data_IF_001324566592
#
_entry.id   IF_001324566592
#
_cell.length_a   1.000
_cell.length_b   1.000
_cell.length_c   1.000
_cell.angle_alpha   90.00
_cell.angle_beta   90.00
_cell.angle_gamma   90.00
#
_symmetry.space_group_name_H-M   'P 1'
#
loop_
_entity.id
_entity.type
_entity.pdbx_description
1 polymer ?
#
# COMPACT_ATOMS: atom_id res chain seq x y z
N UNK A 1 -20.55 -3.05 -15.71
CA UNK A 1 -20.63 -1.51 -15.74
C UNK A 1 -19.00 -0.97 -14.87
N UNK A 2 -17.59 -1.43 -15.00
CA UNK A 2 -16.61 -0.94 -13.98
C UNK A 2 -15.79 -0.39 -14.79
N UNK A 3 -14.88 0.50 -13.58
CA UNK A 3 -13.98 1.41 -14.33
C UNK A 3 -12.76 1.18 -13.22
N UNK A 4 -11.76 0.90 -14.34
CA UNK A 4 -10.14 0.10 -13.59
C UNK A 4 -9.27 1.65 -14.12
N UNK A 5 -8.98 2.10 -12.82
CA UNK A 5 -8.00 3.07 -12.75
C UNK A 5 -6.48 2.22 -12.61
N UNK A 6 -5.63 2.45 -13.71
CA UNK A 6 -4.27 2.24 -12.63
C UNK A 6 -3.05 3.13 -13.33
N UNK A 7 -1.90 2.55 -12.85
CA UNK A 7 -0.76 3.50 -12.62
C UNK A 7 0.21 3.02 -13.02
N UNK A 8 1.06 3.58 -14.22
CA UNK A 8 2.38 2.94 -15.05
C UNK A 8 3.38 4.38 -14.23
N UNK A 9 5.03 3.89 -14.34
CA UNK A 9 6.08 4.18 -13.91
C UNK A 9 7.41 3.94 -15.09
N UNK A 10 6.88 5.39 -15.86
CA UNK A 10 8.15 5.44 -17.19
C UNK A 10 9.34 6.20 -17.03
N UNK A 11 10.52 5.84 -17.43
CA UNK A 11 11.61 6.98 -17.58
C UNK A 11 11.49 8.34 -18.47
N UNK A 12 12.15 9.04 -17.81
CA UNK A 12 12.04 10.59 -18.38
C UNK A 12 12.04 10.60 -20.00
N UNK A 13 12.70 10.08 -20.83
CA UNK A 13 13.27 9.91 -22.58
C UNK A 13 12.52 9.20 -22.66
N UNK A 14 10.97 8.80 -22.47
CA UNK A 14 10.53 7.65 -22.83
C UNK A 14 9.33 8.45 -24.08
N UNK A 15 9.15 7.19 -25.43
CA UNK A 15 8.66 7.51 -26.38
C UNK A 15 6.94 7.58 -26.01
N UNK A 16 6.37 8.86 -25.70
CA UNK A 16 5.05 9.19 -25.34
C UNK A 16 4.33 8.33 -26.46
N UNK A 17 4.46 8.14 -27.96
CA UNK A 17 3.51 7.76 -28.77
C UNK A 17 3.36 6.24 -28.30
N UNK A 18 4.81 5.55 -28.29
CA UNK A 18 4.73 4.34 -28.01
C UNK A 18 4.26 3.69 -26.70
N UNK A 19 4.04 4.77 -25.93
CA UNK A 19 3.84 4.21 -24.44
C UNK A 19 1.63 4.53 -24.89
N UNK A 20 1.77 5.25 -25.52
CA UNK A 20 0.46 5.52 -25.88
C UNK A 20 -0.27 3.77 -26.55
N UNK A 21 0.71 3.91 -27.44
CA UNK A 21 -0.02 3.03 -28.00
C UNK A 21 0.10 1.31 -27.62
N UNK A 22 1.09 0.80 -26.56
CA UNK A 22 1.03 0.11 -25.68
C UNK A 22 0.23 -0.40 -25.14
N UNK A 23 -0.46 0.96 -24.24
CA UNK A 23 -1.57 1.07 -23.56
C UNK A 23 -2.89 0.59 -23.56
N UNK A 24 -2.58 1.72 -25.05
CA UNK A 24 -4.31 1.41 -25.35
C UNK A 24 -4.41 -0.03 -26.09
N UNK A 25 -3.10 -0.58 -26.76
CA UNK A 25 -2.83 -2.42 -27.50
C UNK A 25 -3.65 -3.15 -26.17
N UNK A 26 -3.49 -2.71 -24.69
CA UNK A 26 -3.60 -3.32 -23.40
C UNK A 26 -5.15 -3.22 -23.36
N UNK A 27 -5.61 -2.18 -23.57
CA UNK A 27 -6.91 -1.70 -23.19
C UNK A 27 -7.74 -2.40 -23.83
N UNK A 28 -7.72 -2.94 -25.07
CA UNK A 28 -8.47 -3.26 -25.71
C UNK A 28 -8.52 -4.75 -25.89
N UNK A 29 -7.41 -5.55 -24.77
CA UNK A 29 -7.30 -6.48 -24.77
C UNK A 29 -8.41 -7.33 -23.50
N UNK A 30 -7.99 -6.16 -22.79
CA UNK A 30 -8.58 -6.20 -21.44
C UNK A 30 -9.99 -6.17 -21.33
N UNK A 31 -10.68 -5.08 -22.22
CA UNK A 31 -12.20 -4.86 -22.50
C UNK A 31 -12.42 -5.69 -23.50
N UNK A 32 -11.86 -6.07 -23.97
CA UNK A 32 -12.64 -7.15 -25.36
C UNK A 32 -13.94 -7.39 -25.98
N UNK A 33 -14.88 -7.88 -24.42
CA UNK A 33 -16.13 -7.44 -24.46
C UNK A 33 -16.47 -6.51 -24.19
N UNK A 34 -16.19 -5.42 -23.97
CA UNK A 34 -17.05 -4.85 -23.70
C UNK A 34 -16.43 -3.13 -24.59
N UNK A 35 -15.70 -3.55 -24.92
CA UNK A 35 -15.21 -2.58 -26.36
C UNK A 35 -14.64 -1.41 -25.81
N UNK A 36 -14.11 -1.56 -24.49
CA UNK A 36 -13.29 -0.21 -23.81
C UNK A 36 -12.08 0.21 -24.77
N UNK A 37 -11.76 1.75 -24.59
CA UNK A 37 -10.82 2.08 -25.60
C UNK A 37 -9.92 3.28 -24.35
N UNK A 38 -8.78 3.53 -24.97
CA UNK A 38 -7.76 4.48 -23.94
C UNK A 38 -7.69 6.02 -24.93
N UNK A 39 -8.29 6.91 -23.61
CA UNK A 39 -8.19 8.01 -24.04
C UNK A 39 -6.93 8.51 -24.51
N UNK A 40 -6.59 10.06 -24.78
CA UNK A 40 -5.28 10.66 -24.84
C UNK A 40 -4.88 11.03 -23.22
N UNK A 41 -3.17 10.73 -23.80
CA UNK A 41 -2.75 10.83 -22.14
C UNK A 41 -1.94 12.50 -22.65
N UNK A 42 -2.77 13.22 -21.40
CA UNK A 42 -2.43 14.69 -21.35
C UNK A 42 -1.72 14.53 -20.34
N UNK A 43 -0.15 14.73 -21.20
CA UNK A 43 1.35 14.75 -20.62
C UNK A 43 1.37 16.32 -19.70
N UNK A 44 1.42 16.62 -18.96
CA UNK A 44 0.75 17.67 -17.87
C UNK A 44 2.50 18.18 -17.62
N UNK A 45 2.64 19.44 -18.56
CA UNK A 45 3.58 20.28 -18.03
C UNK A 45 4.15 20.66 -16.96
N UNK A 46 4.22 20.12 -15.58
CA UNK A 46 4.38 20.21 -14.55
C UNK A 46 5.96 20.14 -14.50
N UNK A 47 6.58 21.13 -13.15
CA UNK A 47 8.02 20.96 -12.81
C UNK A 47 7.62 19.12 -12.18
N UNK A 48 9.14 18.48 -12.14
CA UNK A 48 9.12 17.24 -11.53
C UNK A 48 8.70 17.68 -10.18
N UNK A 49 7.78 16.53 -9.49
CA UNK A 49 7.21 16.77 -8.13
C UNK A 49 7.82 15.88 -7.33
N UNK A 50 8.10 16.07 -6.25
CA UNK A 50 9.39 15.79 -5.09
C UNK A 50 9.27 14.15 -4.78
N UNK A 51 8.24 13.50 -5.02
CA UNK A 51 7.95 12.02 -5.33
C UNK A 51 6.77 11.42 -5.45
N UNK A 52 6.96 9.99 -5.77
CA UNK A 52 5.76 9.24 -6.90
C UNK A 52 4.59 9.77 -5.74
N UNK A 53 4.38 9.72 -4.45
CA UNK A 53 2.80 10.18 -3.74
C UNK A 53 2.87 11.24 -4.68
N UNK A 54 3.36 12.25 -4.19
CA UNK A 54 2.77 13.56 -4.38
C UNK A 54 2.61 13.80 -5.59
N UNK A 55 2.98 12.79 -6.77
CA UNK A 55 2.02 12.86 -8.38
C UNK A 55 1.17 11.96 -8.40
N UNK A 56 0.85 11.16 -7.69
CA UNK A 56 -0.59 10.37 -7.61
C UNK A 56 -1.39 11.45 -7.42
N UNK A 57 -1.22 12.23 -5.88
CA UNK A 57 -1.87 13.74 -5.31
C UNK A 57 -2.04 14.57 -6.56
N UNK A 58 -1.44 15.35 -6.80
CA UNK A 58 -1.36 15.47 -7.98
C UNK A 58 -2.43 15.57 -9.39
N UNK A 59 -2.17 13.93 -9.69
CA UNK A 59 -2.63 13.68 -10.89
C UNK A 59 -4.67 13.57 -10.24
N UNK A 60 -4.67 13.11 -9.31
CA UNK A 60 -6.00 13.15 -8.46
C UNK A 60 -6.49 14.49 -8.60
N UNK A 61 -5.56 15.46 -8.19
CA UNK A 61 -6.06 16.92 -8.35
C UNK A 61 -6.67 17.72 -9.99
N UNK A 62 -5.96 16.99 -10.63
CA UNK A 62 -5.93 17.47 -11.98
C UNK A 62 -6.97 16.63 -12.81
N UNK A 63 -7.08 15.55 -12.27
CA UNK A 63 -8.86 14.91 -13.08
C UNK A 63 -9.77 15.38 -12.98
N UNK A 64 -10.09 15.36 -14.36
CA UNK A 64 -10.94 16.05 -14.73
C UNK A 64 -12.63 15.06 -15.17
N UNK A 65 -12.06 13.87 -14.56
CA UNK A 65 -13.61 12.50 -14.68
C UNK A 65 -13.38 11.46 -15.47
N UNK A 66 -14.52 11.18 -15.95
CA UNK A 66 -14.32 10.08 -16.62
C UNK A 66 -13.29 9.58 -17.42
N UNK A 67 -12.49 9.00 -17.93
CA UNK A 67 -11.90 8.05 -18.25
C UNK A 67 -10.68 8.92 -18.70
N UNK A 68 -10.11 9.54 -17.92
CA UNK A 68 -9.41 11.04 -18.06
C UNK A 68 -7.81 10.31 -17.97
N UNK A 69 -6.86 10.33 -18.77
CA UNK A 69 -5.09 9.43 -18.85
C UNK A 69 -4.46 10.88 -18.84
N UNK A 70 -3.98 10.74 -17.52
CA UNK A 70 -2.42 11.62 -17.62
C UNK A 70 -1.15 11.58 -16.97
N UNK A 71 -0.66 11.92 -17.36
CA UNK A 71 0.76 12.11 -17.00
C UNK A 71 1.39 13.17 -16.08
N UNK A 72 2.67 12.80 -15.49
CA UNK A 72 3.11 14.11 -14.67
C UNK A 72 4.61 13.27 -14.14
N UNK A 73 5.80 14.52 -14.11
CA UNK A 73 6.93 14.14 -13.67
C UNK A 73 6.86 14.30 -12.57
N UNK A 74 7.56 13.22 -11.88
CA UNK A 74 8.35 13.45 -10.35
C UNK A 74 9.80 12.59 -10.30
N UNK A 75 10.27 12.66 -8.98
CA UNK A 75 12.12 12.56 -8.99
C UNK A 75 11.89 10.92 -8.17
N UNK A 76 12.64 10.26 -8.77
CA UNK A 76 12.23 8.93 -8.16
C UNK A 76 14.50 8.86 -7.40
N UNK A 77 14.13 8.03 -6.02
CA UNK A 77 15.19 8.13 -5.45
C UNK A 77 16.21 6.91 -6.18
N UNK A 78 17.28 7.06 -6.38
CA UNK A 78 18.59 6.07 -6.82
C UNK A 78 18.92 5.04 -5.38
N UNK A 79 17.43 4.05 -5.64
CA UNK A 79 17.79 2.75 -4.33
C UNK A 79 18.61 2.16 -4.56
N UNK A 80 19.59 2.11 -5.83
CA UNK A 80 20.71 1.29 -5.95
C UNK A 80 22.32 1.87 -5.21
N UNK A 81 22.01 3.02 -5.25
CA UNK A 81 23.11 3.55 -4.67
C UNK A 81 22.24 4.32 -3.24
N UNK A 82 22.14 3.51 -2.02
CA UNK A 82 21.39 4.32 -0.99
C UNK A 82 22.24 4.63 0.01
N UNK A 83 22.28 5.93 0.22
CA UNK A 83 23.16 6.72 1.62
C UNK A 83 23.17 5.56 2.74
N UNK A 84 24.31 5.40 3.81
CA UNK A 84 23.94 4.88 4.60
C UNK A 84 23.03 5.29 5.96
N UNK A 85 22.22 6.25 5.63
CA UNK A 85 21.26 6.73 7.03
C UNK A 85 20.00 6.22 5.86
N UNK A 86 19.76 5.97 4.80
CA UNK A 86 18.47 5.03 4.56
C UNK A 86 18.68 3.36 4.44
N UNK A 87 19.91 2.81 4.67
CA UNK A 87 20.38 1.76 4.77
C UNK A 87 20.01 1.09 6.31
N UNK A 88 20.40 2.28 7.59
CA UNK A 88 19.90 2.23 8.67
C UNK A 88 18.47 2.08 8.87
N UNK A 89 17.66 3.22 8.24
CA UNK A 89 16.42 3.21 8.68
C UNK A 89 15.73 1.88 8.04
N UNK A 90 16.26 1.32 6.87
CA UNK A 90 15.65 0.27 6.26
C UNK A 90 15.95 -1.12 7.83
N UNK A 91 16.56 -1.47 7.99
CA UNK A 91 17.25 -2.02 9.28
C UNK A 91 16.34 -2.15 10.08
N UNK A 92 16.30 -0.69 10.73
CA UNK A 92 15.02 -0.47 11.98
C UNK A 92 13.88 -0.66 11.89
N UNK A 93 13.61 -0.65 10.16
CA UNK A 93 12.05 -1.01 10.02
C UNK A 93 12.13 -2.55 9.81
N UNK A 94 12.86 -3.04 9.75
CA UNK A 94 12.84 -4.68 9.52
C UNK A 94 12.45 -4.94 11.30
N UNK A 95 13.71 -4.52 11.92
CA UNK A 95 13.47 -4.44 13.36
C UNK A 95 12.05 -4.74 13.77
N UNK A 96 11.50 -3.25 13.64
CA UNK A 96 9.99 -2.89 14.34
C UNK A 96 8.78 -3.74 13.70
N UNK A 97 9.08 -3.80 12.52
CA UNK A 97 8.47 -4.75 11.67
C UNK A 97 7.84 -6.20 12.20
N UNK A 98 9.23 -6.96 12.47
CA UNK A 98 9.36 -7.98 13.14
C UNK A 98 9.01 -8.51 14.39
N UNK A 99 8.99 -7.08 15.60
CA UNK A 99 8.30 -7.11 16.59
C UNK A 99 7.14 -7.17 16.47
N UNK A 100 6.48 -6.41 15.20
CA UNK A 100 5.16 -6.17 15.30
C UNK A 100 4.27 -7.12 14.52
N UNK A 101 4.78 -8.38 13.90
CA UNK A 101 4.55 -8.90 13.16
C UNK A 101 4.51 -10.55 14.13
N UNK A 102 5.28 -10.60 14.97
CA UNK A 102 5.46 -11.72 16.14
C UNK A 102 3.95 -11.10 17.10
N UNK A 103 4.05 -10.20 17.71
CA UNK A 103 3.09 -9.43 18.46
C UNK A 103 1.57 -9.90 17.63
N UNK A 104 1.47 -9.47 16.60
CA UNK A 104 -0.02 -9.28 16.14
C UNK A 104 0.18 -10.80 15.83
N UNK A 105 0.83 -12.07 15.34
CA UNK A 105 0.65 -13.04 15.07
C UNK A 105 0.46 -14.25 16.33
N UNK A 106 1.02 -13.61 17.45
CA UNK A 106 0.04 -14.25 18.70
C UNK A 106 -0.91 -15.11 18.65
N UNK A 107 -1.16 -16.22 18.77
CA UNK A 107 -2.35 -17.01 19.15
C UNK A 107 -2.67 -17.13 20.45
N UNK A 108 -3.53 -15.61 20.94
CA UNK A 108 -3.29 -15.38 22.45
C UNK A 108 -4.30 -16.39 23.26
N UNK A 109 -5.22 -17.29 22.28
CA UNK A 109 -6.33 -17.87 22.99
C UNK A 109 -5.17 -19.35 23.43
N UNK A 110 -4.30 -19.50 22.87
CA UNK A 110 -3.42 -20.62 23.13
C UNK A 110 -2.46 -20.35 24.26
N UNK A 111 -2.25 -19.15 25.10
CA UNK A 111 -1.28 -19.31 26.15
C UNK A 111 -2.95 -18.91 26.93
N UNK A 112 -4.27 -19.27 26.98
CA UNK A 112 -4.70 -19.14 27.96
C UNK A 112 -5.43 -20.59 28.66
N UNK A 113 -4.73 -20.80 30.25
CA UNK A 113 -5.14 -22.11 30.98
C UNK A 113 -6.62 -22.91 30.74
N UNK A 114 -7.38 -22.23 30.97
CA UNK A 114 -8.73 -22.30 31.14
C UNK A 114 -9.49 -23.08 30.52
N UNK A 115 -10.14 -23.86 30.15
CA UNK A 115 -10.55 -24.94 28.67
C UNK A 115 -12.04 -24.18 27.83
N UNK A 116 -12.38 -22.81 28.45
CA UNK A 116 -13.11 -21.80 27.88
C UNK A 116 -12.63 -20.21 28.10
N UNK A 117 -12.86 -19.52 27.34
CA UNK A 117 -12.53 -18.78 26.96
C UNK A 117 -13.72 -17.55 26.54
N UNK A 118 -14.27 -16.33 27.49
CA UNK A 118 -15.22 -15.63 27.20
C UNK A 118 -14.77 -14.36 26.78
N UNK A 119 -16.30 -14.05 26.03
CA UNK A 119 -15.67 -12.86 25.04
C UNK A 119 -16.46 -11.59 25.88
N UNK A 120 -15.38 -10.36 26.19
CA UNK A 120 -16.07 -9.44 26.73
C UNK A 120 -16.88 -8.38 25.76
N UNK A 121 -17.02 -8.77 25.15
CA UNK A 121 -17.78 -8.18 23.95
C UNK A 121 -19.58 -8.57 23.68
N UNK A 122 -19.55 -9.84 23.58
CA UNK A 122 -21.19 -10.23 23.67
C UNK A 122 -21.38 -10.99 24.72
N UNK A 123 -20.20 -11.65 25.70
CA UNK A 123 -20.56 -12.37 27.34
C UNK A 123 -20.39 -13.90 26.20
N UNK A 124 -20.13 -14.13 25.29
CA UNK A 124 -20.53 -15.48 24.54
C UNK A 124 -19.03 -16.48 25.41
N UNK A 125 -19.19 -17.55 25.82
CA UNK A 125 -18.36 -18.39 26.06
C UNK A 125 -18.29 -19.66 25.12
N UNK A 126 -16.67 -19.75 24.80
CA UNK A 126 -16.50 -20.49 23.74
C UNK A 126 -15.49 -21.91 24.21
N UNK A 127 -15.26 -22.48 24.00
CA UNK A 127 -14.55 -24.00 23.67
C UNK A 127 -13.38 -23.52 23.65
N UNK A 128 -11.97 -23.61 24.28
CA UNK A 128 -10.46 -23.32 23.68
C UNK A 128 -9.85 -24.47 22.96
N UNK A 129 -10.50 -25.36 22.95
CA UNK A 129 -9.75 -26.35 22.24
C UNK A 129 -10.64 -26.72 20.88
N UNK A 130 -12.12 -26.36 20.71
CA UNK A 130 -12.51 -26.11 19.69
C UNK A 130 -11.89 -24.90 18.53
N UNK A 131 -11.83 -23.67 19.55
CA UNK A 131 -11.43 -22.59 18.76
C UNK A 131 -9.69 -23.00 18.38
N UNK A 132 -8.72 -23.54 18.54
CA UNK A 132 -7.70 -24.19 18.77
C UNK A 132 -7.49 -24.97 17.05
N UNK A 133 -8.50 -25.59 17.06
CA UNK A 133 -9.08 -26.36 15.76
C UNK A 133 -9.02 -25.46 14.41
N UNK A 134 -10.11 -24.85 14.95
CA UNK A 134 -10.65 -23.93 13.75
C UNK A 134 -10.04 -22.74 13.47
N UNK A 135 -9.14 -23.11 12.62
CA UNK A 135 -7.71 -22.17 12.21
C UNK A 135 -8.00 -21.32 11.64
N UNK A 136 -9.23 -20.27 11.32
CA UNK A 136 -9.58 -19.33 10.81
C UNK A 136 -9.07 -17.95 10.90
N UNK A 137 -9.87 -18.17 12.63
CA UNK A 137 -9.32 -16.59 12.92
C UNK A 137 -8.94 -16.65 14.76
N UNK A 138 -8.39 -17.52 15.18
CA UNK A 138 -8.86 -17.89 16.50
C UNK A 138 -8.24 -16.85 17.68
N UNK A 139 -8.02 -15.44 17.35
CA UNK A 139 -8.21 -14.89 18.50
C UNK A 139 -9.41 -13.61 18.05
N UNK A 140 -10.47 -14.12 17.24
CA UNK A 140 -11.58 -13.59 17.29
C UNK A 140 -12.70 -14.14 17.98
N UNK A 141 -13.65 -13.72 18.52
CA UNK A 141 -15.31 -14.44 18.36
C UNK A 141 -15.58 -14.44 17.10
N UNK A 142 -16.25 -16.32 17.37
CA UNK A 142 -17.24 -16.30 16.27
C UNK A 142 -17.94 -16.14 16.39
N UNK A 143 -18.88 -15.87 17.51
CA UNK A 143 -20.19 -15.05 17.04
C UNK A 143 -20.17 -13.30 16.96
N UNK A 144 -19.30 -12.56 17.63
CA UNK A 144 -19.81 -11.17 17.53
C UNK A 144 -18.40 -10.34 16.40
N UNK A 145 -17.48 -11.60 16.20
CA UNK A 145 -16.00 -10.90 15.59
C UNK A 145 -14.70 -10.19 16.40
N UNK A 146 -15.30 -9.85 17.53
CA UNK A 146 -14.54 -9.06 17.93
C UNK A 146 -13.29 -9.66 18.52
N UNK A 147 -12.05 -8.92 18.58
CA UNK A 147 -10.84 -9.34 18.98
C UNK A 147 -11.11 -9.80 20.87
N UNK A 148 -10.23 -11.22 20.76
CA UNK A 148 -10.35 -11.85 22.24
C UNK A 148 -9.14 -11.30 23.30
N UNK A 149 -8.27 -10.90 22.54
CA UNK A 149 -6.84 -10.50 23.44
C UNK A 149 -7.35 -8.91 24.52
N UNK A 150 -6.66 -9.24 25.20
CA UNK A 150 -6.74 -8.31 26.31
C UNK A 150 -6.63 -7.09 25.52
N UNK A 151 -7.04 -5.96 26.25
CA UNK A 151 -6.77 -4.47 26.13
C UNK A 151 -5.26 -4.06 26.02
N UNK A 152 -4.27 -4.17 27.00
CA UNK A 152 -2.93 -4.01 26.99
C UNK A 152 -2.30 -5.26 26.06
N UNK A 153 -2.49 -5.97 25.60
CA UNK A 153 -2.25 -7.02 24.75
C UNK A 153 -2.27 -5.79 22.92
N UNK A 154 -3.65 -5.67 22.71
CA UNK A 154 -4.02 -5.02 21.72
C UNK A 154 -3.55 -3.26 21.32
N UNK A 155 -2.56 -2.70 22.70
CA UNK A 155 -1.90 -1.65 23.17
C UNK A 155 -0.84 -1.69 22.50
N UNK A 156 0.02 -2.81 23.25
CA UNK A 156 1.36 -3.07 22.94
C UNK A 156 1.00 -3.37 21.11
N UNK A 157 0.41 -4.04 20.84
CA UNK A 157 0.20 -4.40 19.33
C UNK A 157 0.15 -2.56 18.93
N UNK A 158 -0.50 -2.04 18.75
CA UNK A 158 -0.84 -0.78 18.25
C UNK A 158 0.66 0.06 17.95
N UNK A 159 1.07 0.15 19.81
CA UNK A 159 2.16 0.80 19.63
C UNK A 159 3.66 0.79 18.73
N UNK A 160 3.64 -1.11 18.56
CA UNK A 160 4.69 -1.84 17.67
C UNK A 160 3.89 -0.78 16.64
N UNK A 161 2.78 -1.06 15.63
CA UNK A 161 2.85 -0.60 14.32
C UNK A 161 2.81 0.70 14.37
N UNK A 162 2.42 2.15 15.68
CA UNK A 162 2.72 3.30 15.45
C UNK A 162 4.05 3.63 14.98
N UNK A 163 4.99 2.59 15.96
CA UNK A 163 6.82 2.95 15.94
C UNK A 163 6.94 2.46 14.37
N UNK A 164 6.36 1.54 13.76
CA UNK A 164 6.43 1.01 12.35
C UNK A 164 6.62 2.36 11.55
N UNK A 165 5.15 3.15 11.32
CA UNK A 165 4.64 3.80 10.58
C UNK A 165 5.51 5.39 10.76
N UNK A 166 6.28 5.40 11.75
CA UNK A 166 7.31 6.66 11.95
C UNK A 166 7.89 6.58 11.97
N UNK A 167 8.92 5.08 11.21
CA UNK A 167 10.24 4.85 10.67
C UNK A 167 9.57 4.59 8.86
N UNK A 168 8.31 4.50 8.54
CA UNK A 168 8.01 4.43 7.37
C UNK A 168 8.47 5.85 6.57
N UNK A 169 7.38 6.82 7.56
CA UNK A 169 7.21 8.12 7.53
C UNK A 169 9.11 8.99 7.45
N UNK A 170 10.28 8.48 7.97
CA UNK A 170 11.40 8.89 7.69
C UNK A 170 11.91 8.50 7.05
N UNK A 171 11.72 7.25 6.78
CA UNK A 171 12.20 6.44 5.15
C UNK A 171 11.57 7.32 3.64
N UNK A 172 10.17 7.66 3.97
CA UNK A 172 10.05 8.37 2.86
C UNK A 172 10.54 10.01 2.44
N UNK A 173 10.52 10.25 3.53
CA UNK A 173 11.71 11.77 4.08
C UNK A 173 13.01 11.87 3.73
N UNK A 174 13.66 10.32 3.97
CA UNK A 174 14.76 10.46 3.42
C UNK A 174 15.06 10.25 1.55
N UNK A 175 13.86 9.10 1.30
CA UNK A 175 13.79 8.93 -0.13
C UNK A 175 13.67 10.44 -0.90
N UNK A 176 13.16 11.36 -0.55
CA UNK A 176 12.66 12.64 -0.88
C UNK A 176 13.96 13.58 -1.26
N UNK A 177 14.89 13.52 -0.21
CA UNK A 177 16.06 13.94 0.12
C UNK A 177 17.42 13.33 -1.07
N UNK A 178 17.59 11.89 -1.26
CA UNK A 178 17.98 11.47 -1.98
C UNK A 178 17.67 11.95 -3.34
N UNK A 179 15.97 11.74 -3.58
CA UNK A 179 15.51 12.23 -4.81
C UNK A 179 15.93 13.51 -5.40
N UNK A 180 16.19 14.52 -4.26
CA UNK A 180 16.44 15.74 -4.67
C UNK A 180 17.90 15.44 -4.67
N UNK A 181 18.90 15.24 -4.29
CA UNK A 181 20.48 15.26 -4.67
C UNK A 181 20.51 14.46 -5.78
N UNK A 182 20.23 13.27 -5.90
CA UNK A 182 21.04 12.53 -7.47
C UNK A 182 19.26 11.78 -8.16
N UNK A 183 18.55 11.89 -7.75
CA UNK A 183 17.35 11.72 -8.37
C UNK A 183 17.08 11.73 -9.85
N UNK A 184 16.32 10.22 -10.46
CA UNK A 184 16.12 10.18 -11.87
C UNK A 184 14.76 11.15 -11.96
N UNK A 185 14.61 11.84 -13.21
CA UNK A 185 13.27 12.24 -13.47
C UNK A 185 12.15 11.25 -14.28
N UNK A 186 11.25 10.36 -13.55
CA UNK A 186 10.10 9.54 -14.04
C UNK A 186 8.88 10.48 -14.43
N UNK A 187 8.13 9.75 -15.11
CA UNK A 187 6.66 9.85 -15.64
C UNK A 187 6.08 8.71 -14.71
N UNK A 188 4.75 9.08 -14.04
CA UNK A 188 3.33 8.91 -13.52
C UNK A 188 2.46 8.87 -14.54
N UNK A 189 1.65 7.88 -15.43
CA UNK A 189 1.29 7.93 -15.77
C UNK A 189 -0.05 7.12 -15.53
N UNK A 190 -1.14 7.92 -15.29
CA UNK A 190 -2.27 7.20 -14.87
C UNK A 190 -3.35 6.98 -16.17
N UNK A 191 -3.90 5.88 -15.90
CA UNK A 191 -4.98 5.65 -17.24
C UNK A 191 -6.38 4.99 -16.73
N UNK A 192 -7.37 5.55 -17.09
CA UNK A 192 -8.75 4.65 -16.85
C UNK A 192 -9.34 4.55 -18.10
N UNK A 193 -10.12 3.49 -17.30
CA UNK A 193 -10.90 3.14 -18.77
C UNK A 193 -12.06 2.20 -18.40
N UNK A 194 -12.62 1.80 -19.80
CA UNK A 194 -14.36 0.91 -19.37
C UNK A 194 -13.68 -0.37 -19.60
N UNK A 195 -14.49 -1.57 -18.76
CA UNK A 195 -14.79 -2.79 -18.99
C UNK A 195 -15.34 -3.57 -17.91
#
# INVERSE_FOLDING_TARGET
MGHNIQHYDYPENVDQKKVFRDLANYVQHEAWQEGGHLNEIRWLDAKPLPSRDDAEEFLNKHDKGWYDCLAVRYLEADRHNPTQAYIALLDRRRKAYGRFATLNGEVYISTISSGYVGCKNCGSKMNRAAMLKGRSAPNRCPVCGADLRPASKLERIENARKAVDEIDRKLAEEERRMAKRNGAVRWLVKIEFHT
#
